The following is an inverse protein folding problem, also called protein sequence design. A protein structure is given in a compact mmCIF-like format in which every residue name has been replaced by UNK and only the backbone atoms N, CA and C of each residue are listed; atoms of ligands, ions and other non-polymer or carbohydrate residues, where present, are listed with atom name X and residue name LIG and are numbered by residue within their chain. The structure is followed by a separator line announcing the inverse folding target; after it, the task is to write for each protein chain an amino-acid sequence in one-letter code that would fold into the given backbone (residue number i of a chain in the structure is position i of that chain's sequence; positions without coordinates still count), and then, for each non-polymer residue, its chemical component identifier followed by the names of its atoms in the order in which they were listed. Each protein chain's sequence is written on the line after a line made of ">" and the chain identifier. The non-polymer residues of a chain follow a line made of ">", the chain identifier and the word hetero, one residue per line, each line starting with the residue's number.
data_IF_667987737571
#
_entry.id   IF_667987737571
#
_cell.length_a   1.000
_cell.length_b   1.000
_cell.length_c   1.000
_cell.angle_alpha   90.00
_cell.angle_beta   90.00
_cell.angle_gamma   90.00
#
_symmetry.space_group_name_H-M   'P 1'
#
loop_
_entity.id
_entity.type
_entity.pdbx_description
1 polymer ?
#
# COMPACT_ATOMS: atom_id res chain seq x y z
N UNK A 1 6.79 -32.39 6.23
CA UNK A 1 7.93 -31.12 6.01
C UNK A 1 7.27 -30.43 5.01
N UNK A 2 6.96 -31.29 3.81
CA UNK A 2 6.69 -30.81 2.31
C UNK A 2 5.85 -30.01 2.83
N UNK A 3 4.58 -30.52 2.94
CA UNK A 3 2.96 -30.00 3.31
C UNK A 3 3.24 -28.20 3.97
N UNK A 4 3.89 -28.43 4.97
CA UNK A 4 4.11 -26.66 5.34
C UNK A 4 4.73 -25.84 4.89
N UNK A 5 6.01 -26.42 3.71
CA UNK A 5 6.39 -25.73 3.20
C UNK A 5 5.74 -24.88 1.77
N UNK A 6 4.67 -25.75 1.38
CA UNK A 6 3.52 -25.26 0.44
C UNK A 6 2.30 -24.75 1.23
N UNK A 7 2.14 -24.52 2.24
CA UNK A 7 1.34 -24.06 3.08
C UNK A 7 1.62 -22.41 3.36
N UNK A 8 3.07 -22.55 3.57
CA UNK A 8 3.47 -21.03 4.16
C UNK A 8 3.46 -20.53 2.59
N UNK A 9 4.32 -20.84 1.59
CA UNK A 9 4.35 -20.70 0.30
C UNK A 9 2.55 -19.97 -0.35
N UNK A 10 1.91 -20.72 -0.41
CA UNK A 10 0.10 -20.09 -0.70
C UNK A 10 -0.09 -19.16 0.38
N UNK A 11 0.36 -18.80 1.46
CA UNK A 11 -0.38 -17.80 2.80
C UNK A 11 0.88 -16.81 1.93
N UNK A 12 1.60 -16.73 1.48
CA UNK A 12 2.82 -15.88 1.14
C UNK A 12 2.06 -15.37 -0.30
N UNK A 13 2.08 -16.32 -0.94
CA UNK A 13 1.08 -15.56 -2.21
C UNK A 13 -0.48 -15.00 -1.97
N UNK A 14 -0.85 -15.71 -1.24
CA UNK A 14 -2.30 -14.61 -0.75
C UNK A 14 -2.17 -13.69 -0.08
N UNK A 15 -1.29 -13.04 0.92
CA UNK A 15 -0.97 -12.11 1.29
C UNK A 15 -0.03 -11.18 0.56
N UNK A 16 0.99 -11.58 -0.72
CA UNK A 16 1.08 -10.64 -1.26
C UNK A 16 0.03 -9.90 -2.56
N UNK A 17 -0.45 -11.07 -3.07
CA UNK A 17 -1.73 -10.53 -3.60
C UNK A 17 -2.60 -9.89 -3.23
N UNK A 18 -3.26 -10.20 -2.24
CA UNK A 18 -4.07 -9.53 -1.16
C UNK A 18 -3.44 -7.55 -1.29
N UNK A 19 -2.13 -7.58 -0.59
CA UNK A 19 -1.44 -6.32 -0.60
C UNK A 19 -1.23 -5.70 -1.50
N UNK A 20 -1.08 -6.23 -2.85
CA UNK A 20 -1.15 -5.29 -3.96
C UNK A 20 -2.54 -4.91 -5.00
N UNK A 21 -3.50 -5.64 -4.55
CA UNK A 21 -5.13 -5.23 -4.95
C UNK A 21 -5.38 -4.40 -3.77
N UNK A 22 -4.71 -4.42 -2.54
CA UNK A 22 -5.02 -2.92 -1.39
C UNK A 22 -4.39 -1.79 -1.88
N UNK A 23 -3.44 -1.98 -2.51
CA UNK A 23 -2.56 -1.11 -2.98
C UNK A 23 -2.77 -0.22 -4.04
N UNK A 24 -3.64 -1.28 -5.25
CA UNK A 24 -3.75 -0.65 -6.26
C UNK A 24 -5.23 -0.07 -5.85
N UNK A 25 -6.39 -0.23 -5.36
CA UNK A 25 -7.54 0.37 -4.24
C UNK A 25 -7.06 1.85 -3.95
N UNK A 26 -6.25 1.42 -2.77
CA UNK A 26 -5.74 2.78 -2.16
C UNK A 26 -5.26 4.02 -2.95
N UNK A 27 -4.50 3.21 -4.01
CA UNK A 27 -4.07 4.46 -5.01
C UNK A 27 -5.11 4.67 -6.00
N UNK A 28 -6.08 4.20 -6.44
CA UNK A 28 -7.79 4.95 -6.93
C UNK A 28 -8.08 5.50 -6.31
N UNK A 29 -8.29 4.90 -4.98
CA UNK A 29 -9.27 5.89 -4.30
C UNK A 29 -8.77 7.42 -3.69
N UNK A 30 -7.19 7.22 -3.48
CA UNK A 30 -6.61 8.57 -2.82
C UNK A 30 -6.37 9.45 -4.13
N UNK A 31 -6.41 9.02 -5.12
CA UNK A 31 -6.50 9.43 -6.78
C UNK A 31 -7.53 10.33 -6.80
N UNK A 32 -8.68 9.42 -6.99
CA UNK A 32 -10.09 9.85 -6.67
C UNK A 32 -10.17 11.34 -5.82
N UNK A 33 -9.97 11.40 -4.75
CA UNK A 33 -10.54 11.84 -3.75
C UNK A 33 -9.98 13.61 -3.90
N UNK A 34 -8.67 13.35 -4.62
CA UNK A 34 -7.69 14.50 -4.91
C UNK A 34 -7.84 15.25 -5.80
N UNK A 35 -8.15 14.23 -6.97
CA UNK A 35 -8.89 15.20 -8.50
C UNK A 35 -10.43 15.62 -8.02
N UNK A 36 -10.78 14.97 -7.10
CA UNK A 36 -12.68 15.35 -7.37
C UNK A 36 -12.76 16.44 -5.68
N UNK A 37 -11.48 17.35 -5.62
CA UNK A 37 -11.53 18.09 -4.07
C UNK A 37 -11.98 17.87 -3.25
N UNK A 38 -12.76 16.57 -2.92
CA UNK A 38 -12.90 15.95 -1.88
C UNK A 38 -12.34 15.62 -0.68
N UNK A 39 -10.69 15.72 -1.33
CA UNK A 39 -9.53 15.62 0.17
C UNK A 39 -9.88 17.11 0.48
N UNK A 40 -9.57 17.99 -0.24
CA UNK A 40 -9.84 19.66 0.29
C UNK A 40 -11.23 20.06 0.96
N UNK A 41 -11.96 19.89 1.20
CA UNK A 41 -13.22 20.04 1.61
C UNK A 41 -13.32 18.99 2.94
N UNK A 42 -13.31 18.01 2.79
CA UNK A 42 -12.60 16.95 4.37
C UNK A 42 -11.47 17.70 4.78
N UNK A 43 -10.83 18.41 4.77
CA UNK A 43 -9.94 18.84 5.33
C UNK A 43 -10.65 20.20 5.81
N UNK A 44 -11.22 21.09 5.77
CA UNK A 44 -11.71 21.92 5.69
C UNK A 44 -12.71 21.93 7.05
N UNK A 45 -13.95 20.40 6.74
CA UNK A 45 -14.43 20.34 7.96
C UNK A 45 -14.14 20.37 8.85
N UNK A 46 -12.62 18.88 8.71
CA UNK A 46 -12.04 19.01 9.79
C UNK A 46 -11.31 20.37 10.69
N UNK A 47 -10.98 21.26 9.81
CA UNK A 47 -10.30 22.61 10.37
C UNK A 47 -11.58 23.58 11.37
N UNK A 48 -12.81 23.61 10.89
CA UNK A 48 -13.60 24.24 10.96
C UNK A 48 -14.13 23.79 12.82
N UNK A 49 -14.12 22.46 13.27
CA UNK A 49 -13.97 21.56 13.83
C UNK A 49 -13.71 22.17 15.18
N UNK A 50 -14.72 22.64 16.36
CA UNK A 50 -14.03 23.12 17.35
C UNK A 50 -13.03 22.59 18.07
N UNK A 51 -12.20 23.14 18.78
CA UNK A 51 -11.01 22.08 19.70
C UNK A 51 -11.97 21.66 21.03
N UNK A 52 -12.02 20.45 21.32
CA UNK A 52 -12.82 20.31 22.27
C UNK A 52 -12.21 20.99 23.72
N UNK A 53 -12.74 21.80 24.66
CA UNK A 53 -12.52 22.29 25.76
C UNK A 53 -11.28 22.39 26.53
N UNK A 54 -11.55 20.84 26.70
CA UNK A 54 -10.72 20.07 27.76
C UNK A 54 -9.12 20.12 27.22
N UNK A 55 -8.67 20.38 25.77
CA UNK A 55 -7.66 20.20 24.89
C UNK A 55 -7.25 21.42 25.24
N UNK A 56 -7.65 22.85 25.41
CA UNK A 56 -7.07 23.82 25.58
C UNK A 56 -6.04 24.37 26.70
N UNK A 57 -6.24 23.39 27.53
CA UNK A 57 -4.69 23.70 28.83
C UNK A 57 -3.75 23.26 28.25
N UNK A 58 -3.39 21.88 27.32
CA UNK A 58 -2.48 21.49 27.14
C UNK A 58 -2.00 21.68 26.00
N UNK A 59 -2.46 22.36 25.05
CA UNK A 59 -1.69 22.73 23.53
C UNK A 59 -2.45 24.01 23.18
N UNK A 60 -1.30 24.55 22.49
CA UNK A 60 -1.53 25.80 21.47
C UNK A 60 -2.90 25.87 20.42
N UNK A 61 -3.93 26.49 21.19
CA UNK A 61 -4.94 26.73 19.70
C UNK A 61 -4.19 27.12 18.94
N UNK A 62 -3.38 28.71 19.26
CA UNK A 62 -3.19 29.16 17.64
C UNK A 62 -2.25 28.07 16.97
N UNK A 63 -1.49 27.25 17.49
CA UNK A 63 -0.37 26.44 17.16
C UNK A 63 -1.43 25.29 16.06
N UNK A 64 -2.53 25.23 16.97
CA UNK A 64 -3.64 23.66 15.74
C UNK A 64 -3.99 24.48 14.57
N UNK A 65 -4.55 25.95 14.80
CA UNK A 65 -5.27 26.53 13.66
C UNK A 65 -3.89 26.88 12.57
N UNK A 66 -2.87 27.16 12.73
CA UNK A 66 -1.53 27.38 12.27
C UNK A 66 -1.41 25.95 11.08
N UNK A 67 -1.44 24.72 12.35
CA UNK A 67 -1.46 23.54 11.31
C UNK A 67 -2.75 23.35 10.28
N UNK A 68 -4.13 23.52 10.55
CA UNK A 68 -5.13 23.01 9.95
C UNK A 68 -4.94 24.19 8.65
N UNK A 69 -4.60 25.18 8.88
CA UNK A 69 -4.22 25.85 7.85
C UNK A 69 -3.49 25.61 6.76
N UNK A 70 -2.07 25.14 7.25
CA UNK A 70 -1.19 24.54 6.71
C UNK A 70 -1.96 23.30 5.74
N UNK A 71 -2.48 22.27 6.59
CA UNK A 71 -3.09 21.20 6.40
C UNK A 71 -3.96 21.93 4.76
N UNK A 72 -4.31 22.85 5.21
CA UNK A 72 -5.82 22.93 3.93
C UNK A 72 -5.10 23.27 2.75
N UNK A 73 -4.50 24.26 2.73
CA UNK A 73 -3.77 24.80 1.84
C UNK A 73 -2.50 23.46 0.92
N UNK A 74 -2.12 22.80 2.14
CA UNK A 74 -1.58 21.95 1.35
C UNK A 74 -2.03 20.39 0.34
N UNK A 75 -3.40 20.56 0.68
CA UNK A 75 -4.24 19.84 -0.03
C UNK A 75 -4.67 20.24 -1.64
N UNK A 76 -4.95 21.87 -1.24
CA UNK A 76 -5.53 22.77 -2.26
C UNK A 76 -4.34 23.20 -3.26
N UNK A 77 -3.23 23.07 -2.75
CA UNK A 77 -2.09 23.08 -3.79
C UNK A 77 -1.94 21.15 -4.25
N UNK A 78 -1.94 20.71 -3.49
CA UNK A 78 -1.76 19.16 -4.26
C UNK A 78 -3.17 18.93 -4.93
N UNK A 79 -4.40 19.53 -4.87
CA UNK A 79 -5.16 19.33 -5.99
C UNK A 79 -4.88 20.19 -7.34
N UNK A 80 -4.58 21.82 -6.98
CA UNK A 80 -4.51 22.25 -8.33
C UNK A 80 -2.74 22.08 -8.81
N UNK A 81 -2.09 21.23 -8.34
CA UNK A 81 -1.07 20.41 -9.41
C UNK A 81 -1.43 18.89 -9.84
N UNK A 82 -2.35 18.68 -9.22
CA UNK A 82 -2.94 17.52 -9.70
C UNK A 82 -3.17 16.70 -11.56
N UNK A 83 -3.11 17.49 -12.46
CA UNK A 83 -2.96 17.29 -13.83
C UNK A 83 -1.92 17.25 -14.15
N UNK A 84 -1.32 17.89 -13.58
CA UNK A 84 0.30 17.17 -13.75
C UNK A 84 1.17 16.11 -13.20
N UNK A 85 0.89 16.24 -11.77
CA UNK A 85 0.96 14.94 -11.24
C UNK A 85 0.18 13.79 -11.28
N UNK A 86 -0.92 13.75 -11.88
CA UNK A 86 -1.84 12.45 -11.73
C UNK A 86 -1.82 11.51 -13.07
N UNK A 87 -1.12 12.09 -14.20
CA UNK A 87 -0.34 11.49 -15.02
C UNK A 87 1.29 9.87 -14.23
N UNK A 88 1.58 10.87 -13.75
CA UNK A 88 2.86 10.47 -12.97
C UNK A 88 1.98 9.23 -11.93
N UNK A 89 1.63 9.89 -11.13
CA UNK A 89 0.33 8.49 -10.32
C UNK A 89 -0.02 7.60 -10.97
N UNK A 90 -0.91 7.69 -12.56
CA UNK A 90 -1.36 6.73 -13.26
C UNK A 90 -0.51 5.85 -13.28
N UNK A 91 0.86 5.66 -13.37
CA UNK A 91 1.62 4.85 -13.86
C UNK A 91 2.20 3.63 -12.48
N UNK A 92 1.61 4.56 -11.28
CA UNK A 92 1.80 3.62 -10.03
C UNK A 92 1.29 2.39 -10.08
N UNK A 93 -0.05 2.23 -10.83
CA UNK A 93 -1.14 1.47 -10.83
C UNK A 93 -0.03 -0.09 -11.75
N UNK A 94 0.29 0.31 -13.54
CA UNK A 94 0.61 -0.80 -13.68
C UNK A 94 2.23 -0.90 -13.09
N UNK A 95 3.16 -0.48 -12.30
CA UNK A 95 4.37 -0.45 -11.57
C UNK A 95 3.79 -2.05 -10.07
N UNK A 96 2.80 -1.32 -9.55
CA UNK A 96 2.13 -2.37 -8.91
C UNK A 96 1.88 -3.96 -9.15
N UNK A 97 1.43 -3.93 -10.43
CA UNK A 97 1.63 -5.19 -10.69
C UNK A 97 2.16 -5.42 -11.63
N UNK A 98 3.23 -4.93 -12.34
CA UNK A 98 4.49 -5.17 -12.64
C UNK A 98 5.29 -6.08 -11.38
N UNK A 99 5.34 -5.38 -10.17
CA UNK A 99 6.33 -5.60 -8.67
C UNK A 99 5.41 -7.39 -8.34
N UNK A 100 4.04 -6.85 -8.57
CA UNK A 100 3.38 -7.92 -7.73
C UNK A 100 3.52 -9.66 -9.23
N UNK A 101 3.73 -9.62 -10.20
CA UNK A 101 3.97 -10.21 -11.28
C UNK A 101 5.56 -10.74 -10.75
N UNK A 102 6.16 -10.15 -10.85
CA UNK A 102 7.92 -10.08 -10.67
C UNK A 102 7.51 -11.18 -9.14
N UNK A 103 7.32 -10.91 -7.86
CA UNK A 103 7.37 -11.23 -7.18
C UNK A 103 6.66 -12.77 -6.94
N UNK A 104 5.51 -12.83 -7.44
CA UNK A 104 4.84 -14.17 -7.89
C UNK A 104 5.74 -15.30 -8.28
N UNK A 105 6.67 -14.43 -9.62
CA UNK A 105 7.54 -15.50 -10.56
C UNK A 105 8.67 -15.78 -9.37
N UNK A 106 9.33 -15.44 -8.74
CA UNK A 106 9.99 -15.55 -7.86
C UNK A 106 9.36 -16.46 -6.45
N UNK A 107 8.32 -16.49 -6.29
CA UNK A 107 7.79 -17.08 -5.28
C UNK A 107 7.90 -18.73 -5.97
N UNK A 108 7.03 -18.57 -6.91
CA UNK A 108 6.91 -19.83 -8.09
C UNK A 108 8.32 -20.38 -7.99
N UNK A 109 9.50 -19.88 -8.50
CA UNK A 109 11.01 -20.31 -8.95
C UNK A 109 11.33 -20.92 -7.41
N UNK A 110 11.33 -19.94 -6.34
CA UNK A 110 11.68 -20.77 -4.98
C UNK A 110 10.65 -22.01 -4.61
N UNK A 111 9.67 -22.48 -4.74
CA UNK A 111 9.26 -23.20 -4.68
C UNK A 111 10.00 -24.46 -5.54
N UNK A 112 9.37 -24.27 -6.86
CA UNK A 112 9.88 -25.37 -7.82
C UNK A 112 11.81 -25.42 -7.56
N UNK A 113 12.35 -24.75 -7.79
CA UNK A 113 14.01 -25.28 -7.39
C UNK A 113 13.98 -25.77 -5.97
N UNK A 114 13.55 -25.65 -4.69
CA UNK A 114 13.24 -26.37 -3.31
C UNK A 114 12.55 -27.59 -3.81
N UNK A 115 11.54 -27.91 -5.05
CA UNK A 115 10.69 -28.81 -5.06
C UNK A 115 11.82 -29.98 -6.01
N UNK A 116 12.85 -29.35 -6.57
CA UNK A 116 14.04 -30.04 -7.54
C UNK A 116 14.96 -30.88 -7.18
N UNK A 117 15.68 -29.52 -6.35
CA UNK A 117 16.65 -29.94 -4.90
C UNK A 117 16.14 -31.54 -3.93
N UNK A 118 15.05 -31.38 -3.60
CA UNK A 118 14.16 -32.65 -2.89
C UNK A 118 14.27 -33.66 -3.59
N UNK A 119 13.91 -33.78 -4.80
CA UNK A 119 14.34 -34.82 -6.25
C UNK A 119 15.61 -35.27 -6.30
N UNK A 120 16.66 -34.57 -6.26
CA UNK A 120 17.86 -34.95 -6.73
C UNK A 120 18.76 -35.43 -5.49
N UNK A 121 18.17 -35.21 -3.70
CA UNK A 121 18.94 -35.77 -3.45
C UNK A 121 18.27 -36.71 -2.40
N UNK A 122 16.74 -37.53 -2.88
CA UNK A 122 16.60 -38.70 -2.47
C UNK A 122 17.43 -39.78 -2.83
N UNK A 123 17.91 -40.74 -1.84
CA UNK A 123 19.37 -41.83 -1.55
C UNK A 123 18.83 -42.83 -2.57
N UNK A 124 19.41 -42.88 -3.79
CA UNK A 124 19.50 -43.80 -4.22
C UNK A 124 19.01 -45.54 -3.52
N UNK A 125 18.48 -46.06 -3.73
CA UNK A 125 18.50 -47.38 -3.05
C UNK A 125 19.66 -48.59 -3.34
N UNK A 126 20.63 -48.18 -2.73
CA UNK A 126 21.88 -49.11 -2.86
C UNK A 126 21.29 -50.26 -3.01
N UNK A 127 21.09 -51.39 -4.68
CA UNK A 127 21.53 -52.33 -4.89
C UNK A 127 22.18 -53.28 -3.87
N UNK A 128 21.51 -53.86 -2.94
CA UNK A 128 22.20 -55.24 -2.53
C UNK A 128 22.60 -56.69 -3.20
#
# INVERSE_FOLDING_TARGET
>A
MKIAIWIVCGVLAALWTGGAFAAAALTEWASGLIASGAAVDMGRAVAEWPAPAWLAPWVDVAGIRAMQEFFVAALSWLRDAWPSIGAMVGWLVPVIWVLWALGLALLLLAGVGHWLAGRMNSPQPQAA
#
